data_IF_584313329029
#
_entry.id   IF_584313329029
#
_cell.length_a   1.000
_cell.length_b   1.000
_cell.length_c   1.000
_cell.angle_alpha   90.00
_cell.angle_beta   90.00
_cell.angle_gamma   90.00
#
_symmetry.space_group_name_H-M   'P 1'
#
loop_
_entity.id
_entity.type
_entity.pdbx_description
1 polymer ?
#
# COMPACT_ATOMS: atom_id res chain seq x y z
N UNK A 1 9.17 -20.26 14.62
CA UNK A 1 9.70 -19.83 13.76
C UNK A 1 8.72 -18.43 13.56
N UNK A 2 9.36 -17.79 12.80
CA UNK A 2 9.23 -16.41 12.90
C UNK A 2 7.10 -16.48 11.65
N UNK A 3 6.75 -15.16 12.48
CA UNK A 3 5.38 -15.83 12.22
C UNK A 3 5.68 -15.02 10.28
N UNK A 4 6.04 -14.06 9.95
CA UNK A 4 6.03 -14.10 8.37
C UNK A 4 7.87 -14.39 7.86
N UNK A 5 7.57 -15.54 7.05
CA UNK A 5 8.69 -15.65 6.31
C UNK A 5 8.76 -15.22 4.92
N UNK A 6 9.87 -15.28 3.99
CA UNK A 6 9.97 -14.61 2.68
C UNK A 6 10.99 -16.00 1.88
N UNK A 7 10.44 -16.36 1.12
CA UNK A 7 11.69 -17.03 0.01
C UNK A 7 11.37 -16.74 -1.50
N UNK A 8 12.61 -16.37 -1.38
CA UNK A 8 12.63 -15.68 -2.78
C UNK A 8 13.09 -16.54 -3.75
N UNK A 9 12.37 -16.68 -4.78
CA UNK A 9 12.19 -17.44 -6.05
C UNK A 9 13.52 -17.49 -7.10
N UNK A 10 13.27 -15.97 -7.67
CA UNK A 10 13.99 -15.89 -8.93
C UNK A 10 14.26 -13.82 -8.47
N UNK A 11 15.04 -13.90 -9.50
CA UNK A 11 15.71 -12.18 -9.91
C UNK A 11 15.22 -12.79 -11.53
N UNK A 12 14.89 -11.25 -12.15
CA UNK A 12 14.67 -11.21 -13.10
C UNK A 12 16.09 -10.73 -13.64
N UNK A 13 16.27 -11.42 -15.40
CA UNK A 13 17.83 -11.37 -15.25
C UNK A 13 17.85 -9.77 -16.52
N UNK A 14 16.61 -9.07 -16.52
CA UNK A 14 16.63 -7.75 -17.11
C UNK A 14 17.00 -6.52 -16.45
N UNK A 15 16.37 -7.15 -14.96
CA UNK A 15 16.38 -5.68 -13.72
C UNK A 15 16.67 -6.30 -12.42
N UNK A 16 16.46 -5.59 -11.35
CA UNK A 16 16.93 -5.93 -9.79
C UNK A 16 15.09 -6.54 -9.21
N UNK A 17 14.09 -6.78 -10.22
CA UNK A 17 12.82 -7.39 -10.22
C UNK A 17 12.65 -8.45 -9.31
N UNK A 18 11.98 -8.85 -8.45
CA UNK A 18 12.49 -10.45 -7.29
C UNK A 18 10.77 -11.01 -7.35
N UNK A 19 10.44 -12.22 -7.84
CA UNK A 19 9.61 -12.97 -7.47
C UNK A 19 9.95 -13.72 -6.20
N UNK A 20 9.12 -14.09 -5.48
CA UNK A 20 9.31 -15.03 -4.36
C UNK A 20 8.07 -15.00 -3.90
N UNK A 21 7.45 -15.38 -2.68
CA UNK A 21 6.65 -15.75 -1.58
C UNK A 21 6.60 -15.51 -0.13
N UNK A 22 5.86 -14.84 -0.10
CA UNK A 22 5.93 -14.28 1.58
C UNK A 22 4.29 -15.06 2.53
N UNK A 23 4.99 -15.86 3.60
CA UNK A 23 4.44 -16.85 4.38
C UNK A 23 4.07 -16.12 5.34
N UNK A 24 2.46 -16.14 5.76
CA UNK A 24 2.09 -15.72 7.00
C UNK A 24 0.80 -16.90 7.73
N UNK A 25 0.59 -16.50 8.89
CA UNK A 25 -0.37 -17.10 9.57
C UNK A 25 -1.58 -17.52 9.02
N UNK A 26 -2.27 -16.35 8.21
CA UNK A 26 -3.52 -16.73 7.35
C UNK A 26 -3.28 -16.57 5.90
N UNK A 27 -2.03 -17.31 5.21
CA UNK A 27 -1.96 -17.57 4.40
C UNK A 27 -0.72 -17.14 3.11
N UNK A 28 -0.63 -17.61 2.04
CA UNK A 28 0.92 -17.03 1.35
C UNK A 28 0.52 -16.57 0.09
N UNK A 29 1.32 -15.83 -0.04
CA UNK A 29 0.75 -14.88 -1.45
C UNK A 29 2.48 -14.84 -2.26
N UNK A 30 2.28 -14.44 -3.81
CA UNK A 30 3.50 -14.98 -4.72
C UNK A 30 3.88 -12.91 -4.35
N UNK A 31 4.93 -12.33 -4.49
CA UNK A 31 5.42 -11.17 -4.68
C UNK A 31 5.94 -10.98 -6.21
N UNK A 32 5.71 -9.48 -6.93
CA UNK A 32 5.16 -8.56 -6.23
C UNK A 32 4.14 -8.50 -6.13
N UNK A 33 3.36 -8.04 -5.03
CA UNK A 33 1.70 -7.86 -5.09
C UNK A 33 1.37 -6.23 -4.07
N UNK A 34 -0.08 -5.86 -4.95
CA UNK A 34 -0.71 -4.81 -4.28
C UNK A 34 -1.56 -5.18 -3.52
N UNK A 35 -1.79 -4.28 -2.45
CA UNK A 35 -2.54 -4.34 -1.29
C UNK A 35 -3.83 -3.39 -1.50
N UNK A 36 -5.24 -4.22 -1.94
CA UNK A 36 -6.17 -3.43 -1.76
C UNK A 36 -6.52 -2.72 -0.47
N UNK A 37 -6.51 -1.67 0.41
CA UNK A 37 -6.44 -1.09 1.45
C UNK A 37 -8.23 -0.46 1.89
N UNK A 38 -7.97 -1.17 3.02
CA UNK A 38 -9.56 -1.74 3.69
C UNK A 38 -9.34 -1.03 4.76
N UNK A 39 -9.53 0.99 4.86
CA UNK A 39 -9.25 1.77 6.17
C UNK A 39 -9.89 1.46 7.04
N UNK A 40 -11.51 0.89 7.14
CA UNK A 40 -12.11 0.75 8.08
C UNK A 40 -12.53 -0.76 8.44
N UNK A 41 -11.68 -1.43 8.03
CA UNK A 41 -12.58 -3.00 8.32
C UNK A 41 -13.26 -2.83 7.31
N UNK A 42 -12.94 -2.57 5.61
CA UNK A 42 -13.62 -2.81 4.57
C UNK A 42 -12.50 -2.02 3.56
N UNK A 43 -12.57 -2.89 2.60
CA UNK A 43 -12.25 -1.91 1.09
C UNK A 43 -13.51 -1.42 0.30
N UNK A 44 -13.13 0.07 0.28
CA UNK A 44 -14.51 0.28 -0.06
C UNK A 44 -15.48 0.10 -1.10
N UNK A 45 -16.87 -0.32 -1.20
CA UNK A 45 -17.71 -1.05 -1.70
C UNK A 45 -17.83 -2.62 -1.58
N UNK A 46 -16.56 -3.06 -1.68
CA UNK A 46 -16.41 -4.69 -1.72
C UNK A 46 -16.98 -5.18 -0.71
N UNK A 47 -17.11 -6.55 -0.72
CA UNK A 47 -17.21 -8.07 0.00
C UNK A 47 -16.45 -8.24 0.22
N UNK A 48 -15.79 -9.36 1.28
CA UNK A 48 -14.66 -10.62 1.32
C UNK A 48 -14.55 -11.49 0.05
N UNK A 49 -15.85 -11.74 -0.18
CA UNK A 49 -16.41 -12.70 -1.41
C UNK A 49 -15.48 -12.13 -2.61
N UNK A 50 -15.78 -10.99 -3.15
CA UNK A 50 -15.52 -9.92 -4.43
C UNK A 50 -14.22 -9.82 -4.04
N UNK A 51 -13.54 -9.98 -2.88
CA UNK A 51 -11.84 -9.41 -2.75
C UNK A 51 -11.30 -10.84 -3.05
N UNK A 52 -11.86 -11.88 -2.93
CA UNK A 52 -11.42 -13.06 -3.62
C UNK A 52 -11.78 -13.47 -5.02
N UNK A 53 -13.12 -13.08 -5.58
CA UNK A 53 -13.26 -13.30 -6.74
C UNK A 53 -12.17 -12.79 -7.56
N UNK A 54 -11.85 -11.25 -7.45
CA UNK A 54 -10.83 -10.54 -8.04
C UNK A 54 -9.04 -11.26 -7.67
N UNK A 55 -9.20 -11.88 -6.96
CA UNK A 55 -7.54 -12.25 -6.69
C UNK A 55 -6.67 -11.93 -5.52
N UNK A 56 -7.62 -11.12 -4.83
CA UNK A 56 -6.91 -10.09 -3.88
C UNK A 56 -6.60 -11.11 -2.36
N UNK A 57 -5.30 -11.41 -2.48
CA UNK A 57 -4.52 -12.30 -1.42
C UNK A 57 -4.19 -11.82 -0.12
N UNK A 58 -4.19 -10.26 -0.32
CA UNK A 58 -3.74 -9.73 0.99
C UNK A 58 -4.09 -8.20 0.84
N UNK A 59 -5.07 -7.93 2.52
CA UNK A 59 -5.67 -6.44 2.53
C UNK A 59 -4.84 -5.65 3.19
N UNK A 60 -4.81 -4.17 3.05
CA UNK A 60 -4.23 -3.51 4.20
C UNK A 60 -5.23 -2.53 5.17
N UNK A 61 -5.57 -2.64 6.57
CA UNK A 61 -6.08 -1.93 7.35
C UNK A 61 -5.17 -0.90 7.88
N UNK A 62 -5.88 0.10 8.27
CA UNK A 62 -5.30 1.40 8.81
C UNK A 62 -6.01 1.59 10.25
N UNK A 63 -4.24 1.90 10.79
CA UNK A 63 -4.57 1.58 12.41
C UNK A 63 -5.24 3.14 12.81
N UNK A 64 -4.71 3.64 12.96
CA UNK A 64 -5.48 5.29 13.02
C UNK A 64 -6.87 5.43 13.18
N UNK A 65 -7.44 5.00 12.08
CA UNK A 65 -8.66 4.49 11.80
C UNK A 65 -9.43 3.64 12.45
N UNK A 66 -9.31 2.91 12.97
CA UNK A 66 -9.71 1.56 13.70
C UNK A 66 -9.83 1.52 14.80
N UNK A 67 -8.90 2.35 15.45
CA UNK A 67 -8.46 3.06 16.78
C UNK A 67 -9.69 3.92 17.30
N UNK A 68 -9.96 4.78 16.23
CA UNK A 68 -11.06 5.47 16.62
C UNK A 68 -12.27 5.84 16.05
N UNK A 69 -12.02 4.83 15.21
CA UNK A 69 -13.30 3.76 15.20
C UNK A 69 -13.81 2.23 14.58
N UNK A 70 -14.06 1.26 15.10
CA UNK A 70 -15.31 1.97 16.22
C UNK A 70 -14.33 1.68 17.15
N UNK A 71 -13.04 1.72 17.46
CA UNK A 71 -12.13 1.30 18.62
C UNK A 71 -11.17 -0.43 18.48
N UNK A 72 -10.23 -0.43 19.22
CA UNK A 72 -9.56 -1.35 19.01
C UNK A 72 -10.25 -2.91 20.21
N UNK A 73 -10.56 -2.47 21.02
CA UNK A 73 -11.31 -3.02 21.95
C UNK A 73 -12.70 -3.96 21.77
N UNK A 74 -13.10 -3.14 20.71
CA UNK A 74 -14.32 -4.03 19.98
C UNK A 74 -13.63 -4.96 19.35
N UNK A 75 -12.79 -4.78 17.85
CA UNK A 75 -12.12 -5.70 16.90
C UNK A 75 -11.77 -6.72 18.05
N UNK A 76 -10.68 -6.81 18.93
CA UNK A 76 -10.30 -7.42 20.26
C UNK A 76 -11.43 -8.54 20.29
N UNK A 77 -12.37 -7.70 21.08
CA UNK A 77 -13.42 -8.69 22.00
C UNK A 77 -13.87 -9.25 20.79
N UNK A 78 -14.04 -8.89 19.67
CA UNK A 78 -14.77 -9.75 18.09
C UNK A 78 -13.85 -11.32 17.60
N UNK A 79 -12.29 -11.28 18.38
CA UNK A 79 -11.71 -11.78 18.08
C UNK A 79 -10.77 -11.67 16.74
N UNK A 80 -10.52 -10.10 16.63
CA UNK A 80 -9.18 -9.51 15.38
C UNK A 80 -10.02 -9.37 14.44
N UNK A 81 -9.36 -8.52 13.70
CA UNK A 81 -10.01 -8.31 12.18
C UNK A 81 -10.50 -8.97 11.00
N UNK A 82 -9.82 -10.27 10.87
CA UNK A 82 -10.15 -11.30 10.44
C UNK A 82 -11.63 -11.87 10.55
N UNK A 83 -11.92 -12.16 12.09
CA UNK A 83 -12.99 -12.32 12.39
C UNK A 83 -13.87 -11.48 12.10
N UNK A 84 -13.55 -10.06 12.55
CA UNK A 84 -14.56 -8.59 12.83
C UNK A 84 -15.00 -8.14 11.25
N UNK A 85 -14.10 -8.60 10.00
CA UNK A 85 -14.54 -8.31 8.75
C UNK A 85 -14.86 -9.67 8.03
N UNK A 86 -15.00 -10.39 8.42
CA UNK A 86 -14.61 -12.14 7.75
C UNK A 86 -13.96 -12.16 6.47
N UNK A 87 -13.03 -12.04 6.57
CA UNK A 87 -11.55 -12.10 5.62
C UNK A 87 -10.61 -12.98 6.36
N UNK A 88 -10.42 -14.27 5.86
CA UNK A 88 -9.05 -15.43 6.24
C UNK A 88 -8.19 -15.21 5.48
N UNK A 89 -7.73 -14.12 4.39
CA UNK A 89 -6.38 -14.07 3.98
C UNK A 89 -5.45 -13.40 4.91
N UNK A 90 -4.40 -12.98 4.59
CA UNK A 90 -3.26 -12.01 4.82
C UNK A 90 -3.76 -11.02 5.02
N UNK A 91 -3.51 -9.98 6.54
CA UNK A 91 -3.78 -8.11 6.85
C UNK A 91 -2.65 -8.01 7.27
N UNK A 92 -2.17 -6.62 6.06
CA UNK A 92 -1.10 -5.97 6.70
C UNK A 92 -1.69 -4.55 7.60
N UNK A 93 -1.37 -4.25 8.50
CA UNK A 93 -1.89 -3.01 9.44
C UNK A 93 -0.51 -1.69 9.25
N UNK A 94 -1.04 -0.85 9.09
CA UNK A 94 0.04 0.35 9.11
C UNK A 94 0.33 0.93 10.90
N UNK A 95 1.47 1.60 10.78
CA UNK A 95 1.86 2.13 12.15
C UNK A 95 0.67 3.31 12.79
N UNK A 96 -0.32 3.67 12.23
CA UNK A 96 -1.08 4.91 12.06
C UNK A 96 -0.34 6.15 12.12
N UNK A 97 0.92 6.24 12.05
CA UNK A 97 1.66 7.30 12.09
C UNK A 97 1.81 8.49 11.04
N UNK A 98 1.49 7.78 9.75
CA UNK A 98 1.53 8.58 8.60
C UNK A 98 0.16 9.66 8.48
N UNK A 99 -1.19 9.04 9.31
CA UNK A 99 -2.74 9.70 9.23
C UNK A 99 -2.56 10.40 10.40
N UNK A 100 -1.75 10.47 11.41
CA UNK A 100 -1.07 11.83 12.61
C UNK A 100 -0.72 12.80 11.99
N UNK A 101 0.08 12.33 11.08
CA UNK A 101 1.35 13.43 10.52
C UNK A 101 0.22 13.92 9.44
N UNK A 102 -0.56 13.69 8.71
CA UNK A 102 -1.42 14.15 7.30
C UNK A 102 -2.62 14.39 8.00
N UNK A 103 -3.24 14.17 8.85
CA UNK A 103 -4.64 14.68 9.45
C UNK A 103 -4.58 15.70 10.20
N UNK A 104 -3.84 15.56 10.92
CA UNK A 104 -3.64 16.74 12.29
C UNK A 104 -2.76 18.13 12.28
N UNK A 105 -3.64 19.41 12.11
CA UNK A 105 -2.95 20.64 11.86
C UNK A 105 -2.33 20.82 13.12
N UNK A 106 -3.01 20.18 13.93
CA UNK A 106 -2.33 20.36 15.59
C UNK A 106 -1.75 19.82 15.58
N UNK A 107 -0.73 19.03 16.09
CA UNK A 107 0.03 17.69 16.77
C UNK A 107 1.86 18.23 17.42
N UNK A 108 2.20 17.70 18.35
CA UNK A 108 3.08 18.18 18.78
C UNK A 108 4.23 16.73 18.68
N UNK A 109 5.09 17.25 18.42
CA UNK A 109 6.04 15.64 18.51
C UNK A 109 7.06 15.48 19.75
N UNK A 110 7.10 14.54 20.24
CA UNK A 110 8.11 14.33 21.62
C UNK A 110 9.25 13.00 21.15
N UNK A 111 10.03 12.86 22.14
CA UNK A 111 10.34 11.46 22.26
C UNK A 111 9.20 10.83 22.87
N UNK A 112 8.41 10.68 23.04
CA UNK A 112 7.67 9.59 23.92
C UNK A 112 6.81 8.95 22.42
N UNK A 113 6.46 10.56 22.42
CA UNK A 113 5.19 10.11 20.90
C UNK A 113 4.67 11.66 20.25
N UNK A 114 3.36 11.30 19.58
CA UNK A 114 2.76 12.78 19.30
C UNK A 114 1.35 12.57 20.03
N UNK A 115 1.22 13.98 20.09
CA UNK A 115 -0.16 14.71 20.91
C UNK A 115 -0.50 15.28 19.83
N UNK A 116 -2.09 14.93 19.05
CA UNK A 116 -2.91 15.55 18.06
C UNK A 116 -4.35 15.99 18.19
N UNK A 117 -4.96 16.43 17.90
CA UNK A 117 -6.61 16.14 18.18
C UNK A 117 -7.14 15.25 17.13
N UNK A 118 -8.47 14.78 18.07
CA UNK A 118 -9.22 14.07 17.42
C UNK A 118 -9.54 14.99 16.04
N UNK A 119 -10.05 14.12 14.93
CA UNK A 119 -10.02 14.82 13.45
C UNK A 119 -12.08 15.05 13.42
N UNK A 120 -12.61 14.18 14.16
CA UNK A 120 -14.03 14.69 14.52
C UNK A 120 -14.49 15.42 15.47
N UNK A 121 -13.89 15.13 16.94
CA UNK A 121 -14.49 16.00 18.10
C UNK A 121 -13.96 16.85 18.87
N UNK A 122 -12.27 16.52 18.31
CA UNK A 122 -11.34 17.46 18.98
C UNK A 122 -10.56 16.71 20.24
N UNK A 123 -10.94 15.95 20.59
CA UNK A 123 -10.34 15.26 21.91
C UNK A 123 -8.60 15.35 21.91
N UNK A 124 -7.67 15.48 22.60
CA UNK A 124 -6.19 15.69 22.33
C UNK A 124 -6.90 13.36 22.90
N UNK A 125 -5.45 13.43 21.95
CA UNK A 125 -5.24 11.63 21.39
C UNK A 125 -3.89 12.04 22.00
N UNK A 126 -2.63 10.93 22.31
CA UNK A 126 -1.53 10.42 22.36
C UNK A 126 -1.67 9.37 22.06
N UNK A 127 -0.30 8.81 20.90
CA UNK A 127 0.00 7.79 20.37
C UNK A 127 1.85 7.95 20.36
N UNK A 128 1.90 6.62 20.86
CA UNK A 128 3.23 6.29 20.97
C UNK A 128 3.66 5.21 20.76
N UNK A 129 4.84 4.63 20.32
CA UNK A 129 5.06 3.16 19.74
C UNK A 129 4.41 2.20 20.42
N UNK A 130 4.61 2.05 22.11
CA UNK A 130 3.93 1.05 22.53
C UNK A 130 2.18 0.76 22.24
N UNK A 131 1.87 2.43 22.18
CA UNK A 131 0.53 2.91 21.98
C UNK A 131 -0.14 2.10 20.45
N UNK A 132 0.60 2.28 20.02
CA UNK A 132 0.71 1.51 18.10
C UNK A 132 0.94 0.26 18.22
N UNK A 133 1.38 -0.19 19.38
CA UNK A 133 1.78 -2.25 19.15
C UNK A 133 1.05 -2.66 19.91
N UNK A 134 0.37 -2.21 21.04
CA UNK A 134 -1.09 -2.54 21.57
C UNK A 134 -2.37 -2.78 20.99
N UNK A 135 -2.37 -1.35 20.15
CA UNK A 135 -3.48 -1.23 19.18
C UNK A 135 -3.06 -2.34 17.91
N UNK A 136 -2.40 -2.46 17.02
CA UNK A 136 -2.10 -3.26 16.29
C UNK A 136 -2.06 -4.93 16.81
N UNK A 137 -1.59 -5.37 17.64
CA UNK A 137 -1.81 -6.30 19.02
C UNK A 137 -3.41 -6.87 18.78
N UNK A 138 -4.35 -6.27 19.53
CA UNK A 138 -5.33 -6.39 18.96
C UNK A 138 -6.07 -6.01 18.05
N UNK A 139 -6.25 -5.59 17.16
CA UNK A 139 -6.56 -5.77 15.68
C UNK A 139 -6.09 -7.25 15.29
N UNK A 140 -4.65 -7.89 15.37
CA UNK A 140 -5.19 -8.89 14.98
C UNK A 140 -3.98 -9.26 13.75
N UNK A 141 -3.58 -8.52 13.00
CA UNK A 141 -3.11 -8.61 11.47
C UNK A 141 -1.56 -9.46 11.27
N UNK A 142 -1.54 -9.78 10.48
CA UNK A 142 -0.21 -11.13 10.12
C UNK A 142 1.02 -10.02 9.99
N UNK A 143 0.70 -8.80 9.44
CA UNK A 143 1.88 -7.75 9.27
C UNK A 143 1.55 -6.38 10.09
N UNK A 144 2.99 -6.11 11.13
CA UNK A 144 2.27 -4.75 11.97
C UNK A 144 3.60 -3.93 11.20
N UNK A 145 3.37 -2.83 11.33
CA UNK A 145 4.71 -1.43 10.67
C UNK A 145 5.14 -0.85 12.16
N UNK A 146 6.12 -0.56 12.32
CA UNK A 146 6.71 0.14 13.26
C UNK A 146 6.59 1.72 13.70
N UNK A 147 5.83 2.18 14.16
CA UNK A 147 5.52 3.37 14.43
C UNK A 147 6.94 4.42 14.03
N UNK A 148 6.24 5.06 12.68
CA UNK A 148 7.36 5.87 12.47
C UNK A 148 7.22 7.57 12.43
N UNK A 149 7.80 8.58 12.12
CA UNK A 149 7.90 9.81 11.84
C UNK A 149 7.64 9.94 10.43
N UNK A 150 6.85 10.53 9.55
CA UNK A 150 6.58 10.78 8.11
C UNK A 150 7.00 12.41 8.29
N UNK A 151 8.13 12.72 7.66
CA UNK A 151 8.11 14.36 7.04
C UNK A 151 7.42 14.69 6.19
N UNK A 152 7.11 16.31 6.24
CA UNK A 152 6.59 16.76 5.01
C UNK A 152 7.37 16.57 4.22
N UNK A 153 6.76 16.71 2.72
CA UNK A 153 7.46 17.13 1.69
C UNK A 153 7.45 18.29 1.22
N UNK A 154 8.01 19.12 0.97
CA UNK A 154 9.81 19.28 1.01
C UNK A 154 9.62 19.50 2.20
N UNK A 155 11.36 18.60 3.02
CA UNK A 155 11.26 19.49 4.52
C UNK A 155 12.96 19.70 4.52
N UNK A 156 13.33 20.24 5.23
CA UNK A 156 14.90 20.74 5.81
C UNK A 156 15.73 19.42 6.69
N UNK A 157 16.48 19.24 5.58
CA UNK A 157 17.74 18.33 6.17
C UNK A 157 17.92 18.24 7.49
N UNK A 158 18.20 18.74 8.32
CA UNK A 158 18.45 18.71 9.64
C UNK A 158 17.16 18.34 10.41
N UNK A 159 16.07 18.64 9.99
CA UNK A 159 14.94 17.94 10.81
C UNK A 159 14.43 16.63 9.93
N UNK A 160 14.64 16.12 8.66
CA UNK A 160 14.90 14.76 8.53
C UNK A 160 15.48 14.28 9.19
N UNK A 161 16.81 14.69 9.05
CA UNK A 161 17.71 13.97 9.95
C UNK A 161 17.32 13.41 11.67
N UNK A 162 16.70 14.45 12.19
CA UNK A 162 16.76 14.09 13.71
C UNK A 162 15.13 13.40 13.57
N UNK A 163 14.24 13.34 12.98
CA UNK A 163 12.93 12.72 12.12
C UNK A 163 13.41 11.29 11.93
N UNK A 164 14.56 10.84 11.90
CA UNK A 164 15.22 9.65 11.35
C UNK A 164 15.76 8.83 12.44
N UNK A 165 16.46 9.67 12.89
CA UNK A 165 17.38 9.24 14.80
C UNK A 165 16.17 8.98 15.22
N UNK A 166 14.74 9.69 15.47
CA UNK A 166 14.06 9.48 16.34
C UNK A 166 12.85 8.52 15.71
N UNK A 167 12.68 8.04 14.59
CA UNK A 167 12.63 6.79 13.72
C UNK A 167 12.90 5.67 14.62
N UNK A 168 14.44 5.58 14.27
CA UNK A 168 15.13 4.21 14.49
C UNK A 168 15.07 4.17 16.47
N UNK A 169 15.12 5.02 16.96
CA UNK A 169 14.83 4.70 18.78
C UNK A 169 13.16 4.08 19.06
N UNK A 170 11.94 5.00 18.21
CA UNK A 170 10.84 4.45 18.40
C UNK A 170 10.97 3.40 17.16
N UNK A 171 11.51 1.99 16.34
CA UNK A 171 11.37 0.93 15.85
C UNK A 171 11.93 0.43 17.00
N UNK A 172 13.05 0.80 17.86
CA UNK A 172 13.47 -0.15 19.07
C UNK A 172 12.12 -0.39 20.18
N UNK A 173 11.98 0.82 20.49
CA UNK A 173 10.57 0.54 21.37
C UNK A 173 9.71 -0.21 20.60
N UNK A 174 9.24 -0.16 19.47
CA UNK A 174 8.14 -1.26 18.81
C UNK A 174 8.67 -2.10 18.85
N UNK A 175 9.69 -3.15 18.86
CA UNK A 175 10.21 -4.11 18.84
C UNK A 175 9.86 -4.91 20.26
N UNK A 176 10.28 -3.69 21.64
CA UNK A 176 10.11 -4.04 22.68
C UNK A 176 8.77 -4.34 23.17
N UNK A 177 7.86 -3.54 22.68
CA UNK A 177 6.46 -3.49 22.95
C UNK A 177 5.80 -4.36 22.32
N UNK A 178 6.36 -5.07 21.24
CA UNK A 178 5.21 -6.07 20.70
C UNK A 178 5.47 -7.64 21.17
N UNK A 179 3.56 -8.07 21.68
CA UNK A 179 3.43 -8.56 22.32
C UNK A 179 3.26 -10.24 21.64
N UNK A 180 3.04 -10.43 20.26
CA UNK A 180 2.91 -11.36 19.82
C UNK A 180 3.73 -12.31 18.26
N UNK A 181 4.52 -11.80 18.54
CA UNK A 181 5.78 -12.34 17.63
C UNK A 181 5.81 -13.70 16.84
N UNK A 182 5.13 -14.56 17.51
CA UNK A 182 5.06 -15.72 17.37
C UNK A 182 3.56 -15.98 16.32
N UNK A 183 2.75 -14.79 16.34
CA UNK A 183 1.55 -14.98 14.89
C UNK A 183 1.27 -13.38 14.13
N UNK A 184 2.41 -12.16 14.42
CA UNK A 184 2.51 -11.24 14.11
C UNK A 184 3.84 -11.03 13.80
N UNK A 185 3.91 -10.61 12.63
CA UNK A 185 5.42 -9.71 12.23
C UNK A 185 5.39 -8.74 12.26
N UNK A 186 6.56 -7.91 12.71
CA UNK A 186 6.50 -6.38 12.59
C UNK A 186 7.87 -6.09 11.67
N UNK A 187 6.91 -4.97 10.57
CA UNK A 187 8.42 -4.64 9.95
C UNK A 187 8.62 -2.89 10.16
N UNK A 188 10.06 -2.96 9.96
CA UNK A 188 11.28 -1.06 9.97
C UNK A 188 10.33 -0.65 8.90
N UNK A 189 10.04 1.13 9.44
CA UNK A 189 9.95 1.71 7.89
C UNK A 189 11.22 2.52 8.17
N UNK A 190 11.95 2.31 6.42
CA UNK A 190 13.08 3.42 6.77
C UNK A 190 12.60 4.48 5.95
N UNK A 191 12.67 5.95 6.43
CA UNK A 191 12.45 6.84 5.87
C UNK A 191 13.95 7.84 5.52
N UNK A 192 13.76 9.31 5.24
CA UNK A 192 15.13 9.88 5.20
C UNK A 192 14.66 10.69 3.77
N UNK A 193 13.61 10.74 3.89
CA UNK A 193 13.00 11.90 2.43
C UNK A 193 14.06 12.01 1.13
N UNK A 194 14.09 13.11 0.47
CA UNK A 194 15.28 13.01 -0.60
C UNK A 194 16.40 13.08 -0.29
N UNK A 195 16.79 12.85 0.69
CA UNK A 195 18.43 12.50 0.95
C UNK A 195 19.01 10.95 1.12
N UNK A 196 19.81 11.03 0.24
CA UNK A 196 19.95 9.78 -0.42
C UNK A 196 20.88 9.22 0.75
N UNK A 197 21.86 10.08 1.66
CA UNK A 197 22.74 9.64 2.79
C UNK A 197 21.81 9.22 3.83
N UNK A 198 20.83 10.22 4.02
CA UNK A 198 20.03 9.87 5.03
C UNK A 198 19.22 8.55 5.40
N UNK A 199 18.94 8.35 4.31
CA UNK A 199 18.31 6.99 3.51
C UNK A 199 19.02 6.04 3.88
N UNK A 200 20.46 6.05 3.24
CA UNK A 200 21.35 4.74 3.60
C UNK A 200 21.96 4.50 5.23
N UNK A 201 21.78 5.76 6.23
CA UNK A 201 22.09 5.85 7.36
C UNK A 201 20.88 5.05 7.95
N UNK A 202 19.33 5.47 7.84
CA UNK A 202 18.09 5.04 8.23
C UNK A 202 17.46 3.65 8.48
N UNK A 203 18.33 2.88 6.79
CA UNK A 203 18.42 1.73 6.12
C UNK A 203 19.11 0.88 7.25
N UNK A 204 20.31 1.17 6.92
CA UNK A 204 21.37 0.86 7.90
C UNK A 204 21.00 0.70 9.47
N UNK A 205 20.31 1.50 10.12
CA UNK A 205 20.40 1.50 11.26
C UNK A 205 19.35 0.54 11.47
N UNK A 206 18.15 1.10 11.36
CA UNK A 206 16.97 -0.56 11.16
C UNK A 206 16.79 -1.92 10.80
N UNK A 207 18.23 -1.91 9.63
CA UNK A 207 18.58 -3.69 9.43
C UNK A 207 19.29 -3.84 10.03
N UNK A 208 20.38 -3.27 11.54
CA UNK A 208 20.45 -3.90 12.54
C UNK A 208 19.76 -4.18 13.58
N UNK A 209 18.46 -3.63 13.88
CA UNK A 209 17.41 -4.17 14.55
C UNK A 209 16.64 -5.20 14.26
N UNK A 210 17.46 -5.83 13.43
CA UNK A 210 16.60 -7.53 12.31
C UNK A 210 15.26 -7.71 12.23
N UNK A 211 14.73 -6.71 11.93
CA UNK A 211 12.93 -6.95 11.58
C UNK A 211 12.83 -8.34 10.92
N UNK A 212 11.66 -8.78 10.75
CA UNK A 212 11.38 -10.10 9.71
C UNK A 212 11.05 -9.34 8.15
N UNK A 213 10.60 -7.88 8.29
CA UNK A 213 10.54 -7.49 7.14
C UNK A 213 10.99 -5.56 7.30
N UNK A 214 11.27 -5.28 5.68
CA UNK A 214 11.14 -3.39 5.93
C UNK A 214 10.28 -2.70 4.62
N UNK A 215 9.78 -1.83 5.22
CA UNK A 215 8.83 -0.75 4.28
C UNK A 215 10.06 0.74 3.76
N UNK A 216 9.97 0.98 2.79
CA UNK A 216 10.56 2.52 2.41
C UNK A 216 8.97 3.29 2.22
N UNK A 217 9.89 4.19 3.24
CA UNK A 217 7.94 5.22 4.13
C UNK A 217 8.84 6.61 3.15
N UNK A 218 7.63 7.64 3.32
CA UNK A 218 8.02 9.09 3.00
C UNK A 218 8.47 9.20 1.66
N UNK A 219 7.40 8.75 0.61
CA UNK A 219 7.68 8.38 -0.90
C UNK A 219 6.02 8.85 -1.08
N UNK A 220 6.25 9.17 -2.82
CA UNK A 220 4.45 9.18 -3.43
C UNK A 220 3.90 10.30 -2.03
N UNK A 221 4.53 11.29 -1.63
CA UNK A 221 3.81 12.29 -0.54
C UNK A 221 3.78 13.51 -1.26
N UNK A 222 4.01 14.03 -2.61
CA UNK A 222 4.28 14.76 -3.88
C UNK A 222 5.66 15.51 -4.41
N UNK A 223 6.32 14.29 -4.38
CA UNK A 223 7.41 14.47 -4.77
C UNK A 223 7.73 13.96 -6.57
N UNK A 224 8.57 14.45 -7.16
CA UNK A 224 8.36 14.31 -8.66
C UNK A 224 8.58 12.37 -9.01
N UNK A 225 7.83 11.80 -9.77
CA UNK A 225 7.70 10.03 -9.89
C UNK A 225 9.63 9.96 -10.26
N UNK A 226 10.19 11.03 -11.10
CA UNK A 226 11.99 10.41 -11.04
C UNK A 226 12.88 10.13 -9.72
N UNK A 227 12.24 11.28 -8.82
CA UNK A 227 12.81 11.64 -7.52
C UNK A 227 12.26 10.33 -6.53
N UNK A 228 11.03 9.54 -6.63
CA UNK A 228 10.60 8.30 -5.87
C UNK A 228 11.53 7.27 -6.57
N UNK A 229 11.63 7.36 -7.62
CA UNK A 229 11.79 6.41 -8.36
C UNK A 229 13.88 5.99 -7.94
N UNK A 230 14.90 7.15 -7.96
CA UNK A 230 16.10 7.38 -7.46
C UNK A 230 16.45 7.09 -5.87
N UNK A 231 15.09 7.66 -5.08
CA UNK A 231 15.36 6.90 -3.99
C UNK A 231 14.91 5.32 -3.57
N UNK A 232 14.33 5.14 -4.34
CA UNK A 232 13.93 3.31 -3.78
C UNK A 232 14.84 2.73 -4.84
N UNK A 233 15.73 3.14 -5.52
CA UNK A 233 16.71 2.57 -6.22
C UNK A 233 18.07 2.39 -5.21
N UNK A 234 18.38 3.35 -4.40
CA UNK A 234 19.39 3.84 -3.96
C UNK A 234 19.29 3.21 -2.35
N UNK A 235 17.95 3.46 -2.03
CA UNK A 235 17.43 2.09 -0.84
C UNK A 235 17.45 1.01 -0.68
N UNK A 236 16.91 0.80 -2.05
CA UNK A 236 17.49 -1.17 -1.80
C UNK A 236 18.11 -1.71 -1.76
N UNK A 237 19.34 -0.71 -1.84
CA UNK A 237 20.80 -1.37 -1.37
C UNK A 237 21.13 -1.93 -0.89
N UNK A 238 20.56 -1.24 0.64
CA UNK A 238 21.03 -1.79 1.64
C UNK A 238 19.57 -2.40 2.54
N UNK A 239 18.80 -2.71 1.60
CA UNK A 239 17.87 -3.83 2.66
C UNK A 239 18.02 -5.02 2.17
N UNK A 240 17.87 -5.99 3.03
CA UNK A 240 18.29 -8.03 3.20
C UNK A 240 17.45 -8.00 2.00
N UNK A 241 18.28 -9.29 1.25
CA UNK A 241 17.61 -9.94 -0.04
C UNK A 241 17.00 -11.07 0.37
N UNK A 242 17.09 -11.58 1.64
CA UNK A 242 15.93 -12.58 2.45
C UNK A 242 14.86 -12.22 2.75
N UNK A 243 14.17 -11.08 2.92
CA UNK A 243 13.38 -10.52 3.34
C UNK A 243 12.34 -9.77 2.37
N UNK A 244 11.24 -9.75 2.70
CA UNK A 244 10.20 -8.92 2.27
C UNK A 244 10.51 -7.66 1.83
N UNK A 245 10.26 -6.62 0.93
CA UNK A 245 10.19 -5.13 0.85
C UNK A 245 9.51 -4.76 0.58
N UNK A 246 8.70 -3.66 1.43
CA UNK A 246 7.39 -3.11 1.27
C UNK A 246 7.47 -1.59 0.75
N UNK A 247 7.22 -1.10 -0.46
CA UNK A 247 6.98 0.43 -0.42
C UNK A 247 5.57 1.04 -0.07
N UNK A 248 5.53 1.76 0.36
CA UNK A 248 4.21 2.33 1.12
C UNK A 248 3.49 3.54 0.18
N UNK A 249 2.04 3.15 -0.32
CA UNK A 249 1.15 4.23 -0.53
C UNK A 249 1.69 4.53 -2.33
N UNK A 250 2.67 3.86 -2.77
CA UNK A 250 2.47 3.41 -4.18
C UNK A 250 1.29 2.73 -4.80
N UNK A 251 0.64 3.50 -5.84
CA UNK A 251 -0.11 2.58 -6.47
C UNK A 251 -1.08 2.67 -8.23
N UNK A 252 -0.04 3.49 -8.81
CA UNK A 252 -0.17 3.87 -10.06
C UNK A 252 0.39 2.87 -10.72
N UNK A 253 -0.02 2.70 -11.78
CA UNK A 253 0.55 1.40 -12.87
C UNK A 253 1.56 1.47 -13.58
N UNK A 254 2.39 2.52 -13.53
CA UNK A 254 3.44 3.05 -14.11
C UNK A 254 4.71 2.79 -12.95
N UNK A 255 4.21 3.67 -11.52
CA UNK A 255 4.91 3.11 -10.65
C UNK A 255 5.39 1.88 -10.04
N UNK A 256 3.77 1.15 -10.21
CA UNK A 256 4.23 -0.51 -9.93
C UNK A 256 5.16 -1.13 -10.51
N UNK A 257 4.84 -0.87 -12.02
CA UNK A 257 6.36 -1.66 -12.46
C UNK A 257 7.50 -0.89 -12.35
N UNK A 258 7.32 0.31 -12.58
CA UNK A 258 9.37 0.90 -11.79
C UNK A 258 9.73 0.63 -10.73
N UNK A 259 9.23 0.46 -9.67
CA UNK A 259 9.38 0.31 -8.38
C UNK A 259 9.03 -2.07 -8.22
N UNK A 260 8.84 -2.28 -8.86
CA UNK A 260 9.39 -3.85 -9.02
C UNK A 260 10.50 -4.31 -9.83
N UNK A 261 10.48 -3.18 -10.63
CA UNK A 261 12.10 -3.70 -11.46
C UNK A 261 13.14 -3.26 -10.45
N UNK A 262 12.92 -1.99 -9.63
CA UNK A 262 13.54 -1.75 -9.03
C UNK A 262 13.47 -2.71 -7.39
N UNK A 263 13.01 -4.28 -7.23
CA UNK A 263 12.79 -5.08 -6.60
C UNK A 263 12.22 -4.59 -5.25
N UNK A 264 11.25 -3.51 -5.47
CA UNK A 264 10.41 -4.13 -4.15
C UNK A 264 9.12 -5.25 -4.65
N UNK A 265 8.99 -5.53 -3.35
CA UNK A 265 7.80 -7.02 -3.55
C UNK A 265 6.52 -6.37 -2.81
N UNK A 266 5.95 -5.44 -2.43
CA UNK A 266 4.91 -5.28 -1.68
C UNK A 266 3.98 -3.48 -2.16
N UNK A 267 3.13 -3.35 -2.24
CA UNK A 267 2.20 -2.66 -2.76
C UNK A 267 1.05 -2.04 -2.08
N UNK A 268 0.83 -0.77 -1.49
CA UNK A 268 -0.51 -0.09 -1.89
C UNK A 268 -0.88 1.19 -1.94
N UNK A 269 -2.23 1.36 -1.87
CA UNK A 269 -2.60 3.06 -2.71
C UNK A 269 -4.08 2.73 -1.95
N UNK A 270 -4.59 3.79 -1.74
CA UNK A 270 -6.04 4.53 -1.87
C UNK A 270 -6.35 4.54 -3.21
N UNK A 271 -5.63 4.81 -4.35
CA UNK A 271 -6.02 5.39 -5.74
C UNK A 271 -6.72 4.88 -6.18
N UNK A 272 -6.54 3.74 -6.49
CA UNK A 272 -7.69 2.65 -7.58
C UNK A 272 -9.20 2.88 -6.81
N UNK A 273 -9.61 2.57 -5.26
CA UNK A 273 -10.94 2.81 -5.03
C UNK A 273 -11.06 4.50 -5.09
N UNK A 274 -10.21 5.08 -4.39
CA UNK A 274 -10.34 6.72 -4.87
C UNK A 274 -11.10 7.33 -6.12
N UNK A 275 -10.57 7.09 -6.98
CA UNK A 275 -10.46 7.76 -8.42
C UNK A 275 -11.53 6.97 -8.70
N UNK A 276 -11.92 5.41 -8.38
CA UNK A 276 -13.46 4.82 -8.86
C UNK A 276 -14.63 5.51 -8.42
N UNK A 277 -14.35 6.42 -7.32
CA UNK A 277 -15.22 7.04 -6.66
C UNK A 277 -15.74 8.34 -7.77
N UNK A 278 -15.31 8.62 -8.03
CA UNK A 278 -15.34 9.99 -9.13
C UNK A 278 -15.25 9.27 -10.76
N UNK A 279 -15.90 7.95 -11.08
CA UNK A 279 -16.04 7.58 -12.09
C UNK A 279 -14.77 7.29 -13.15
N UNK A 280 -13.60 8.13 -12.63
CA UNK A 280 -12.30 7.04 -13.50
C UNK A 280 -11.86 5.85 -13.02
N UNK A 281 -11.71 5.08 -14.11
CA UNK A 281 -11.30 3.64 -14.63
C UNK A 281 -9.88 3.86 -14.82
N UNK A 282 -9.19 2.53 -14.81
CA UNK A 282 -7.79 2.31 -15.22
C UNK A 282 -8.48 1.35 -16.65
N UNK A 283 -7.62 1.60 -17.25
CA UNK A 283 -8.19 0.03 -18.50
C UNK A 283 -7.03 0.19 -19.66
N UNK A 284 -6.63 -0.80 -20.09
CA UNK A 284 -5.20 -1.28 -21.61
C UNK A 284 -5.11 -0.24 -21.74
N UNK A 285 -6.01 0.90 -22.07
CA UNK A 285 -5.64 1.90 -22.96
C UNK A 285 -5.66 3.20 -22.37
N UNK A 286 -5.24 3.14 -21.17
CA UNK A 286 -4.89 4.52 -20.04
C UNK A 286 -6.61 4.56 -19.48
N UNK A 287 -6.25 5.87 -19.17
CA UNK A 287 -7.45 6.70 -17.81
C UNK A 287 -8.89 6.35 -18.86
N UNK A 288 -9.84 6.07 -18.14
CA UNK A 288 -11.14 6.19 -18.52
C UNK A 288 -11.85 6.98 -17.92
N UNK A 289 -12.54 7.99 -17.88
CA UNK A 289 -13.57 9.00 -17.27
C UNK A 289 -14.76 8.98 -17.61
N UNK A 290 -15.65 7.54 -16.87
CA UNK A 290 -17.39 7.50 -17.85
C UNK A 290 -18.35 8.40 -17.73
N UNK A 291 -17.75 9.21 -16.80
CA UNK A 291 -18.66 10.49 -16.64
C UNK A 291 -18.64 11.32 -17.74
N UNK A 292 -17.71 11.36 -18.75
CA UNK A 292 -18.07 11.73 -19.98
C UNK A 292 -18.83 11.43 -20.98
N UNK A 293 -19.39 12.83 -21.50
CA UNK A 293 -20.67 12.66 -22.40
C UNK A 293 -20.68 11.85 -23.55
N UNK A 294 -19.37 11.63 -24.31
CA UNK A 294 -19.06 10.26 -24.99
C UNK A 294 -19.47 8.74 -24.71
N UNK A 295 -19.11 8.61 -23.68
CA UNK A 295 -19.70 7.48 -22.98
C UNK A 295 -21.51 7.26 -22.88
N UNK A 296 -22.38 8.46 -23.13
CA UNK A 296 -24.01 8.21 -22.82
C UNK A 296 -24.55 6.83 -23.54
N UNK A 297 -24.15 6.54 -24.72
CA UNK A 297 -24.62 5.68 -25.83
C UNK A 297 -23.64 4.27 -26.02
N UNK A 298 -22.44 4.66 -25.17
CA UNK A 298 -21.34 3.38 -25.09
C UNK A 298 -21.61 1.89 -24.63
N UNK A 299 -22.16 1.30 -25.39
CA UNK A 299 -22.12 -0.01 -25.01
C UNK A 299 -21.29 -0.91 -24.84
N UNK A 300 -20.38 -0.34 -24.89
CA UNK A 300 -19.14 -1.56 -25.13
C UNK A 300 -18.59 -1.46 -23.33
N UNK A 301 -17.81 -2.50 -22.74
CA UNK A 301 -17.80 -2.89 -21.47
C UNK A 301 -16.25 -1.45 -21.22
N UNK A 302 -15.99 -1.24 -19.75
CA UNK A 302 -15.05 -0.33 -19.46
C UNK A 302 -13.94 -0.66 -20.15
N UNK A 303 -13.31 -1.70 -20.35
CA UNK A 303 -12.10 -2.19 -20.93
C UNK A 303 -12.34 -3.16 -21.67
N UNK A 304 -12.07 -3.71 -22.95
CA UNK A 304 -12.50 -4.95 -23.44
C UNK A 304 -11.44 -5.74 -23.68
N UNK A 305 -10.76 -5.54 -22.63
CA UNK A 305 -9.50 -6.61 -22.58
C UNK A 305 -9.83 -7.28 -21.03
N UNK A 306 -10.51 -6.96 -20.39
CA UNK A 306 -10.66 -7.00 -18.97
C UNK A 306 -11.86 -7.93 -18.62
N UNK A 307 -11.28 -9.00 -18.43
CA UNK A 307 -12.43 -9.92 -18.05
C UNK A 307 -13.58 -10.09 -16.21
N UNK A 308 -13.03 -8.92 -15.71
CA UNK A 308 -13.71 -8.74 -14.46
C UNK A 308 -15.28 -8.80 -14.58
N UNK A 309 -15.59 -8.73 -13.42
CA UNK A 309 -17.60 -9.17 -13.54
C UNK A 309 -17.86 -7.66 -13.69
N UNK A 310 -17.17 -6.78 -13.90
CA UNK A 310 -17.79 -5.03 -14.39
C UNK A 310 -18.12 -5.23 -16.10
N UNK A 311 -16.61 -5.28 -16.38
CA UNK A 311 -16.74 -5.52 -18.02
C UNK A 311 -17.21 -6.49 -18.81
N UNK A 312 -17.78 -8.13 -17.86
CA UNK A 312 -18.51 -9.31 -18.73
C UNK A 312 -19.98 -8.97 -18.47
N UNK A 313 -20.54 -7.81 -17.67
CA UNK A 313 -21.80 -7.45 -17.37
C UNK A 313 -22.49 -6.08 -17.36
N UNK A 314 -21.84 -5.00 -17.58
CA UNK A 314 -21.97 -4.20 -17.84
C UNK A 314 -21.58 -3.09 -18.57
N UNK A 315 -21.96 -2.26 -19.34
CA UNK A 315 -21.47 -1.33 -20.04
C UNK A 315 -21.18 0.08 -19.38
N UNK A 316 -20.14 0.70 -20.30
CA UNK A 316 -19.91 2.00 -19.97
C UNK A 316 -21.30 3.45 -20.03
N UNK A 317 -22.26 2.56 -20.82
CA UNK A 317 -23.02 3.65 -20.54
C UNK A 317 -24.08 3.65 -19.66
N UNK A 318 -24.49 2.73 -19.09
CA UNK A 318 -25.10 2.32 -17.87
C UNK A 318 -24.60 2.37 -16.38
N UNK A 319 -22.96 2.53 -16.37
CA UNK A 319 -21.97 2.81 -15.39
C UNK A 319 -22.25 4.08 -15.53
N UNK A 320 -22.30 4.56 -16.43
CA UNK A 320 -21.51 6.64 -16.47
C UNK A 320 -23.09 7.07 -15.62
N UNK A 321 -24.48 6.42 -16.13
CA UNK A 321 -26.10 6.51 -15.58
C UNK A 321 -25.90 6.46 -13.70
N UNK A 322 -25.25 5.35 -13.52
CA UNK A 322 -25.49 5.09 -12.43
C UNK A 322 -23.94 5.93 -11.50
N UNK A 323 -22.96 6.77 -11.76
CA UNK A 323 -21.90 7.29 -11.55
C UNK A 323 -22.56 8.67 -11.54
N UNK A 324 -23.24 8.99 -12.68
CA UNK A 324 -23.80 10.77 -12.64
C UNK A 324 -25.31 10.70 -11.86
N UNK A 325 -25.74 9.27 -11.56
CA UNK A 325 -27.26 9.61 -10.37
C UNK A 325 -26.67 9.34 -8.84
N UNK A 326 -25.50 9.56 -9.00
CA UNK A 326 -24.46 9.32 -7.30
C UNK A 326 -25.03 7.80 -7.22
N UNK A 327 -25.64 6.31 -7.82
CA UNK A 327 -25.72 5.36 -7.08
C UNK A 327 -24.48 4.82 -6.86
N UNK A 328 -24.78 4.45 -5.87
CA UNK A 328 -23.74 3.28 -4.91
C UNK A 328 -22.90 2.15 -5.96
N UNK A 329 -24.24 1.65 -6.72
CA UNK A 329 -23.86 0.58 -7.36
C UNK A 329 -22.53 0.57 -8.50
N UNK A 330 -22.88 2.47 -8.90
CA UNK A 330 -21.94 1.95 -10.28
C UNK A 330 -20.61 2.71 -9.30
N UNK A 331 -19.78 3.59 -7.80
CA UNK A 331 -18.75 2.83 -7.51
C UNK A 331 -18.44 1.28 -6.72
N UNK A 332 -19.20 1.03 -7.05
CA UNK A 332 -19.24 -0.65 -6.71
C UNK A 332 -18.20 -1.12 -7.89
N UNK A 333 -19.17 -0.88 -8.71
CA UNK A 333 -18.59 -1.46 -10.40
C UNK A 333 -17.11 -1.23 -10.53
N UNK A 334 -17.35 0.28 -10.44
CA UNK A 334 -16.11 0.93 -11.05
C UNK A 334 -14.59 0.47 -10.02
N UNK A 335 -15.16 0.42 -8.50
CA UNK A 335 -14.26 -0.39 -7.86
C UNK A 335 -13.52 -1.76 -7.76
N UNK A 336 -14.61 -2.68 -7.95
CA UNK A 336 -14.26 -4.21 -8.65
C UNK A 336 -13.12 -3.76 -9.81
N UNK A 337 -13.78 -3.14 -10.83
CA UNK A 337 -12.94 -3.11 -12.03
C UNK A 337 -11.42 -2.43 -12.07
N UNK A 338 -11.19 -0.84 -11.48
CA UNK A 338 -9.56 -1.12 -10.88
C UNK A 338 -8.94 -2.03 -9.73
N UNK A 339 -9.34 -2.23 -8.92
CA UNK A 339 -8.69 -3.14 -8.39
C UNK A 339 -8.13 -4.36 -9.09
N UNK A 340 -9.17 -4.85 -9.19
CA UNK A 340 -8.94 -6.21 -10.98
C UNK A 340 -8.09 -6.03 -11.49
N UNK A 341 -7.72 -4.54 -12.10
CA UNK A 341 -6.85 -4.20 -13.40
C UNK A 341 -5.37 -4.09 -12.29
N UNK A 342 -5.62 -4.07 -11.13
CA UNK A 342 -4.18 -3.58 -10.96
C UNK A 342 -3.92 -5.03 -9.82
N UNK A 343 -4.37 -5.80 -10.14
CA UNK A 343 -3.76 -7.12 -9.45
C UNK A 343 -3.82 -7.90 -10.68
N UNK A 344 -4.32 -7.93 -11.63
CA UNK A 344 -4.08 -8.13 -12.61
C UNK A 344 -2.60 -7.67 -13.72
N UNK A 345 -2.43 -6.61 -13.84
CA UNK A 345 -1.24 -5.74 -13.43
C UNK A 345 -0.11 -6.75 -12.75
N UNK A 346 -0.34 -7.01 -11.65
CA UNK A 346 0.65 -7.17 -10.72
C UNK A 346 0.95 -9.11 -10.86
N UNK A 347 0.29 -9.83 -11.52
CA UNK A 347 0.48 -10.97 -11.83
C UNK A 347 1.01 -11.01 -13.28
N UNK A 348 0.87 -10.03 -13.79
CA UNK A 348 1.52 -9.93 -15.55
C UNK A 348 2.77 -9.35 -15.35
N UNK A 349 3.19 -9.05 -14.39
CA UNK A 349 4.32 -8.44 -13.60
C UNK A 349 5.29 -9.56 -13.51
N UNK A 350 4.49 -10.49 -12.72
CA UNK A 350 5.24 -11.74 -11.87
C UNK A 350 5.30 -12.89 -13.06
N UNK A 351 4.35 -12.91 -13.78
CA UNK A 351 4.84 -13.57 -15.23
C UNK A 351 6.05 -13.24 -15.99
N UNK A 352 5.69 -12.08 -16.40
CA UNK A 352 7.42 -11.32 -17.16
C UNK A 352 8.67 -11.58 -16.00
N UNK A 353 8.52 -11.01 -14.87
CA UNK A 353 9.55 -12.15 -14.01
C UNK A 353 9.88 -13.65 -14.24
N UNK A 354 9.11 -13.92 -14.26
CA UNK A 354 9.29 -15.83 -14.72
C UNK A 354 10.01 -16.23 -16.24
N UNK A 355 9.73 -15.06 -16.96
CA UNK A 355 10.32 -15.15 -17.83
C UNK A 355 11.60 -14.16 -18.78
N UNK A 356 11.90 -13.81 -17.18
CA UNK A 356 12.97 -12.85 -17.63
C UNK A 356 12.66 -11.51 -18.84
N UNK A 357 11.77 -11.14 -19.00
CA UNK A 357 11.43 -9.88 -20.32
C UNK A 357 10.27 -9.08 -19.25
N UNK A 358 10.68 -8.40 -18.04
CA UNK A 358 10.25 -7.45 -17.47
C UNK A 358 10.45 -5.72 -18.58
N UNK A 359 11.47 -5.78 -18.33
CA UNK A 359 11.83 -4.12 -19.94
C UNK A 359 11.45 -4.54 -20.80
N UNK A 360 10.69 -5.35 -21.17
CA UNK A 360 10.20 -6.02 -22.43
C UNK A 360 8.39 -5.71 -22.10
N UNK A 361 8.03 -5.83 -21.17
CA UNK A 361 6.99 -6.19 -20.61
C UNK A 361 6.66 -4.27 -20.48
N UNK A 362 7.36 -4.05 -19.75
CA UNK A 362 7.67 -2.54 -19.50
C UNK A 362 7.24 -1.09 -20.78
N UNK A 363 7.88 -1.90 -21.80
CA UNK A 363 7.90 -1.46 -22.88
C UNK A 363 6.98 -1.21 -23.69
N UNK A 364 5.96 -2.71 -23.47
CA UNK A 364 4.72 -2.74 -24.29
C UNK A 364 3.26 -2.45 -23.58
N UNK A 365 3.47 -2.26 -22.31
CA UNK A 365 2.74 -1.66 -21.50
C UNK A 365 2.67 -0.41 -21.33
N UNK A 366 3.56 0.16 -21.53
CA UNK A 366 3.89 2.21 -21.65
C UNK A 366 3.29 2.39 -22.68
N UNK A 367 3.40 1.85 -23.78
CA UNK A 367 3.30 2.05 -25.30
C UNK A 367 1.38 2.08 -25.69
N UNK A 368 0.86 0.60 -24.69
CA UNK A 368 -0.48 0.56 -24.95
C UNK A 368 -1.30 1.43 -24.18
N UNK A 369 -0.48 1.74 -22.56
CA UNK A 369 -1.40 2.44 -21.77
C UNK A 369 -1.27 3.93 -22.03
N UNK A 370 -0.47 4.09 -23.27
CA UNK A 370 -0.33 5.66 -23.48
C UNK A 370 0.47 6.67 -22.38
N UNK A 371 1.51 5.98 -22.01
CA UNK A 371 2.52 6.41 -21.23
C UNK A 371 3.63 7.02 -21.96
N UNK A 372 4.39 7.72 -21.75
CA UNK A 372 5.40 8.56 -22.23
C UNK A 372 6.61 8.07 -20.95
N UNK A 373 7.49 7.51 -21.15
CA UNK A 373 8.49 7.27 -21.00
C UNK A 373 9.61 7.84 -20.15
N UNK A 374 10.04 9.34 -21.03
CA UNK A 374 10.08 10.38 -20.84
C UNK A 374 9.73 11.52 -20.05
N UNK A 375 8.25 11.40 -19.89
CA UNK A 375 7.00 12.31 -18.77
C UNK A 375 6.85 12.34 -17.72
N UNK A 376 7.09 13.23 -17.29
CA UNK A 376 7.15 12.58 -15.52
C UNK A 376 5.47 13.12 -14.67
N UNK A 377 4.77 13.53 -15.82
CA UNK A 377 3.28 13.84 -15.55
C UNK A 377 2.44 12.34 -16.02
N UNK A 378 3.36 11.41 -16.57
CA UNK A 378 2.41 10.06 -16.62
C UNK A 378 1.83 9.25 -14.96
N UNK A 379 0.21 9.57 -15.33
CA UNK A 379 -0.11 9.49 -14.67
C UNK A 379 -0.73 10.37 -12.97
#
# INVERSE_FOLDING_TARGET
MPAVTYEHIKTCKQSGARLGIVHTPHGSFETPMFMPVGTKATVKTMSPEELRDIEAKIILGNTYHLWLQPGNDIIKHAGGLHKFMNWDGPILTDSGGFQVFSLSNLRKISEEGVEFRHHTNGSKLFLSPEKSMQIQNDLGSDIMMAFDECPPMPAEYEYVKDSIERTTRWAARCLKAHQRPEDQALFGIIQGGEYKDLREQSAKELVSLDFPGYAIGGLSVGEPKPVMYDMVEHTEQFMPKDKPRYLMGVGSPDALIECSIRGMDMFDCVLPTRIARNGTCMTSNGRLVVKNAKYADDLRPLDEQCDCYTCQHYTRAYIRHLVKAEETFGIRLTTIHNLHFLLKLMEDIRQAIREDRLLDFKAEFFEQYGLNVDNPKNF
#
